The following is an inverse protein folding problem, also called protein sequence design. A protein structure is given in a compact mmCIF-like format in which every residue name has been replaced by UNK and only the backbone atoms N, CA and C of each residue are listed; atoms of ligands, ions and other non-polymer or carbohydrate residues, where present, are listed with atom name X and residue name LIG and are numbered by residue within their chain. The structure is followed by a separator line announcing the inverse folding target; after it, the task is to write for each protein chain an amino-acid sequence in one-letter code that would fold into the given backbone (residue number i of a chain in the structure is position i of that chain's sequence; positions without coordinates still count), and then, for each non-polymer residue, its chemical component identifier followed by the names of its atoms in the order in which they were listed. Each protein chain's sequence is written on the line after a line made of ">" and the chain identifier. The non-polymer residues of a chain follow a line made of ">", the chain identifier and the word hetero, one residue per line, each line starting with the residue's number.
data_IF_193094506480
#
_entry.id   IF_193094506480
#
_cell.length_a   1.000
_cell.length_b   1.000
_cell.length_c   1.000
_cell.angle_alpha   90.00
_cell.angle_beta   90.00
_cell.angle_gamma   90.00
#
_symmetry.space_group_name_H-M   'P 1'
#
loop_
_entity.id
_entity.type
_entity.pdbx_description
1 polymer ?
#
# COMPACT_ATOMS: atom_id res chain seq x y z
N UNK A 1 21.59 -0.93 -4.74
CA UNK A 1 22.16 -0.98 -6.02
C UNK A 1 21.62 0.52 -6.45
N UNK A 2 21.59 1.02 -7.75
CA UNK A 2 20.83 2.36 -8.13
C UNK A 2 19.64 2.51 -8.53
N UNK A 3 19.11 3.03 -8.60
CA UNK A 3 17.58 3.07 -8.68
C UNK A 3 16.91 3.03 -10.26
N UNK A 4 17.95 3.60 -11.34
CA UNK A 4 18.40 3.45 -12.61
C UNK A 4 18.67 2.30 -13.59
N UNK A 5 19.91 1.48 -12.88
CA UNK A 5 19.64 0.06 -13.11
C UNK A 5 18.58 -0.87 -12.77
N UNK A 6 17.74 -0.61 -11.36
CA UNK A 6 16.70 -1.21 -11.10
C UNK A 6 15.82 -1.50 -12.92
N UNK A 7 15.87 0.30 -12.81
CA UNK A 7 14.28 0.48 -13.89
C UNK A 7 14.78 -0.07 -15.13
N UNK A 8 16.36 -0.36 -15.43
CA UNK A 8 16.48 -0.79 -16.47
C UNK A 8 16.52 -1.97 -16.48
N UNK A 9 16.54 -2.77 -15.58
CA UNK A 9 16.45 -4.08 -15.56
C UNK A 9 14.76 -4.80 -16.15
N UNK A 10 14.35 -3.90 -15.44
CA UNK A 10 12.79 -4.30 -15.11
C UNK A 10 12.17 -3.54 -16.54
N UNK A 11 12.92 -2.90 -17.38
CA UNK A 11 12.52 -2.59 -19.09
C UNK A 11 12.85 -3.56 -19.79
N UNK A 12 14.30 -4.47 -19.38
CA UNK A 12 14.24 -5.47 -20.45
C UNK A 12 13.74 -6.32 -21.06
N UNK A 13 13.24 -6.54 -22.31
CA UNK A 13 12.58 -7.50 -22.68
C UNK A 13 13.10 -9.29 -22.54
N UNK A 14 14.37 -8.70 -22.91
CA UNK A 14 15.22 -10.48 -22.83
C UNK A 14 14.56 -11.47 -21.38
N UNK A 15 14.33 -10.82 -20.35
CA UNK A 15 13.82 -11.35 -19.07
C UNK A 15 12.15 -12.50 -19.43
N UNK A 16 11.75 -11.73 -20.41
CA UNK A 16 10.74 -12.31 -20.56
C UNK A 16 10.89 -13.10 -22.11
N UNK A 17 11.84 -13.58 -22.16
CA UNK A 17 11.76 -14.39 -23.54
C UNK A 17 11.95 -13.83 -24.73
N UNK A 18 12.05 -12.18 -24.91
CA UNK A 18 12.25 -11.13 -25.88
C UNK A 18 13.82 -10.92 -26.85
N UNK A 19 13.86 -10.81 -27.95
CA UNK A 19 14.97 -10.59 -28.42
C UNK A 19 14.74 -8.95 -28.92
N UNK A 20 15.61 -7.93 -28.99
CA UNK A 20 15.32 -6.38 -29.60
C UNK A 20 16.50 -5.89 -30.23
N UNK A 21 16.34 -6.16 -31.11
CA UNK A 21 17.23 -5.34 -32.39
C UNK A 21 16.76 -4.29 -33.26
N UNK A 22 17.85 -3.52 -32.93
CA UNK A 22 18.27 -1.99 -33.84
C UNK A 22 17.38 -0.58 -32.65
N UNK A 23 17.28 -1.11 -31.43
CA UNK A 23 16.89 -0.50 -30.45
C UNK A 23 16.51 1.19 -30.84
N UNK A 24 18.23 1.67 -31.69
CA UNK A 24 18.63 2.89 -31.52
C UNK A 24 19.28 2.57 -33.00
N UNK A 25 18.51 4.35 -33.68
CA UNK A 25 19.49 4.29 -35.07
C UNK A 25 20.58 5.50 -35.13
N UNK A 26 20.85 5.69 -35.94
CA UNK A 26 22.08 6.56 -36.17
C UNK A 26 22.48 6.92 -35.02
N UNK A 27 23.14 6.24 -34.22
CA UNK A 27 24.29 5.40 -33.32
C UNK A 27 25.45 6.64 -32.72
N UNK A 28 26.03 6.98 -33.95
CA UNK A 28 27.39 7.91 -34.43
C UNK A 28 26.95 9.17 -33.78
N UNK A 29 25.91 9.48 -34.61
CA UNK A 29 25.11 11.09 -34.24
C UNK A 29 24.78 11.48 -33.12
N UNK A 30 23.50 10.57 -33.49
CA UNK A 30 22.31 10.87 -31.90
C UNK A 30 22.43 10.04 -31.15
N UNK A 31 23.19 9.33 -30.76
CA UNK A 31 23.32 8.15 -29.25
C UNK A 31 22.02 7.96 -29.05
N UNK A 32 21.61 8.26 -28.02
CA UNK A 32 20.64 7.86 -27.05
C UNK A 32 19.12 8.69 -27.43
N UNK A 33 19.43 9.68 -28.06
CA UNK A 33 18.56 10.52 -28.58
C UNK A 33 17.74 10.00 -30.19
N UNK A 34 18.73 9.04 -30.63
CA UNK A 34 18.44 8.02 -32.01
C UNK A 34 17.23 7.29 -31.35
N UNK A 35 16.06 7.44 -30.93
CA UNK A 35 15.73 6.08 -30.49
C UNK A 35 14.74 5.60 -31.60
N UNK A 36 14.79 4.46 -32.34
CA UNK A 36 13.86 3.66 -33.03
C UNK A 36 12.61 3.90 -32.53
N UNK A 37 11.92 4.31 -33.62
CA UNK A 37 10.17 4.00 -33.25
C UNK A 37 9.66 2.30 -33.80
N UNK A 38 10.13 1.43 -34.41
CA UNK A 38 9.70 0.54 -34.83
C UNK A 38 11.24 -0.55 -34.36
N UNK A 39 11.68 -1.07 -33.57
CA UNK A 39 12.69 -1.98 -33.14
C UNK A 39 12.00 -3.20 -33.43
N UNK A 40 13.11 -4.11 -34.06
CA UNK A 40 12.37 -5.24 -34.31
C UNK A 40 12.90 -6.40 -33.41
N UNK A 41 11.14 -6.82 -32.81
CA UNK A 41 11.22 -7.55 -31.38
C UNK A 41 10.82 -9.17 -31.67
N UNK A 42 11.58 -9.95 -31.40
CA UNK A 42 11.72 -11.65 -31.79
C UNK A 42 11.40 -12.52 -30.66
N UNK A 43 10.50 -13.68 -30.46
CA UNK A 43 10.59 -14.30 -29.25
C UNK A 43 12.11 -15.08 -29.33
N UNK A 44 13.10 -15.20 -28.26
CA UNK A 44 14.13 -15.85 -28.42
C UNK A 44 13.94 -17.18 -27.69
N UNK A 45 15.15 -17.83 -27.77
CA UNK A 45 15.19 -19.39 -27.94
C UNK A 45 15.69 -19.42 -26.61
N UNK A 46 16.13 -18.65 -25.66
CA UNK A 46 16.52 -18.72 -24.36
C UNK A 46 15.10 -19.01 -23.08
N UNK A 47 15.47 -19.61 -22.43
CA UNK A 47 14.55 -19.41 -21.43
C UNK A 47 14.15 -18.26 -20.29
N UNK A 48 13.20 -17.50 -20.85
CA UNK A 48 12.70 -16.86 -20.16
C UNK A 48 12.99 -16.97 -18.27
N UNK A 49 13.64 -15.53 -17.31
CA UNK A 49 13.43 -15.44 -15.96
C UNK A 49 12.36 -15.02 -15.72
N UNK A 50 11.58 -14.72 -16.04
CA UNK A 50 10.05 -14.05 -15.79
C UNK A 50 9.03 -14.46 -17.09
N UNK A 51 8.08 -15.04 -16.19
CA UNK A 51 6.70 -15.09 -17.16
C UNK A 51 6.15 -13.87 -17.97
N UNK A 52 6.04 -14.29 -18.67
CA UNK A 52 4.97 -12.59 -20.03
C UNK A 52 4.13 -12.18 -19.28
N UNK A 53 3.39 -12.54 -18.90
CA UNK A 53 2.47 -12.57 -17.65
C UNK A 53 2.56 -11.54 -17.12
N UNK A 54 3.79 -11.50 -15.88
CA UNK A 54 4.11 -11.10 -15.08
C UNK A 54 5.07 -9.62 -15.10
N UNK A 55 5.40 -9.49 -16.56
CA UNK A 55 6.37 -8.73 -17.09
C UNK A 55 5.09 -7.64 -18.28
N UNK A 56 4.45 -8.40 -18.10
CA UNK A 56 3.30 -7.29 -19.00
C UNK A 56 2.87 -6.58 -17.65
N UNK A 57 2.44 -7.06 -16.97
CA UNK A 57 1.71 -6.29 -15.16
C UNK A 57 3.00 -4.95 -15.13
N UNK A 58 3.83 -5.76 -14.98
CA UNK A 58 5.35 -4.64 -14.54
C UNK A 58 5.17 -3.19 -15.82
N UNK A 59 4.70 -3.88 -16.88
CA UNK A 59 4.90 -2.63 -17.92
C UNK A 59 3.29 -1.76 -17.57
N UNK A 60 2.47 -2.47 -17.54
CA UNK A 60 1.01 -1.62 -17.42
C UNK A 60 1.17 -0.59 -15.93
N UNK A 61 2.12 -1.27 -14.72
CA UNK A 61 2.30 -0.25 -13.70
C UNK A 61 3.16 0.65 -14.05
N UNK A 62 4.15 0.73 -14.97
CA UNK A 62 5.04 1.79 -15.21
C UNK A 62 3.94 2.71 -16.29
N UNK A 63 3.21 2.33 -17.14
CA UNK A 63 2.38 3.10 -17.96
C UNK A 63 1.36 3.76 -17.03
N UNK A 64 0.76 3.39 -16.03
CA UNK A 64 0.14 3.76 -15.13
C UNK A 64 1.26 4.89 -14.09
N UNK A 65 2.34 4.67 -13.88
CA UNK A 65 2.79 5.48 -12.81
C UNK A 65 3.21 6.71 -13.60
N UNK A 66 4.20 6.22 -14.82
CA UNK A 66 4.82 7.15 -15.89
C UNK A 66 4.00 8.48 -15.96
N UNK A 67 2.89 8.23 -16.37
CA UNK A 67 1.59 9.57 -16.54
C UNK A 67 1.41 10.49 -15.43
N UNK A 68 1.90 10.15 -14.26
CA UNK A 68 1.90 10.91 -13.15
C UNK A 68 2.50 11.27 -12.31
N UNK A 69 2.81 12.48 -11.78
CA UNK A 69 4.07 13.35 -11.07
C UNK A 69 4.20 12.35 -10.27
N UNK A 70 5.99 12.09 -9.53
CA UNK A 70 6.61 10.94 -8.58
C UNK A 70 5.98 12.25 -7.42
N UNK A 71 5.44 11.44 -6.38
CA UNK A 71 5.33 12.85 -5.17
C UNK A 71 6.40 11.86 -4.55
N UNK A 72 6.89 13.24 -3.65
CA UNK A 72 7.93 13.18 -3.31
C UNK A 72 7.43 12.79 -1.31
N UNK A 73 6.38 12.06 -1.60
CA UNK A 73 6.88 11.35 -0.19
C UNK A 73 6.70 12.01 1.31
N UNK A 74 7.20 13.15 1.17
CA UNK A 74 7.20 14.29 2.41
C UNK A 74 5.96 15.61 2.28
N UNK A 75 5.03 15.65 1.11
CA UNK A 75 4.44 16.67 1.04
C UNK A 75 2.95 16.83 1.63
N UNK A 76 2.59 17.51 2.37
CA UNK A 76 0.97 17.61 2.77
C UNK A 76 -0.09 17.43 1.90
N UNK A 77 0.32 17.82 0.54
CA UNK A 77 -0.55 18.11 -0.45
C UNK A 77 -1.17 16.98 -1.44
N UNK A 78 -2.27 16.52 -0.83
CA UNK A 78 -2.50 15.19 -1.13
C UNK A 78 -2.82 14.88 -2.64
N UNK A 79 -3.77 15.59 -3.12
CA UNK A 79 -4.14 15.89 -4.27
C UNK A 79 -2.96 16.46 -5.65
N UNK A 80 -1.67 16.97 -4.74
CA UNK A 80 -0.89 17.02 -5.77
C UNK A 80 -0.45 16.12 -7.51
N UNK A 81 -1.19 16.76 -8.69
CA UNK A 81 -0.79 16.02 -9.69
C UNK A 81 -2.73 15.30 -9.77
N UNK A 82 -3.16 15.14 -9.36
CA UNK A 82 -4.67 15.31 -9.46
C UNK A 82 -5.54 16.26 -10.08
N UNK A 83 -5.08 17.37 -8.97
CA UNK A 83 -6.14 18.11 -9.55
C UNK A 83 -5.36 19.10 -10.55
N UNK A 84 -6.51 19.80 -11.79
CA UNK A 84 -5.78 19.62 -12.95
C UNK A 84 -6.34 21.58 -12.98
N UNK A 85 -5.66 22.88 -13.89
CA UNK A 85 -5.73 23.84 -13.98
C UNK A 85 -6.82 24.07 -15.33
N UNK A 86 -7.74 24.84 -14.72
CA UNK A 86 -9.05 24.84 -15.36
C UNK A 86 -8.91 25.72 -17.01
N UNK A 87 -7.62 25.98 -17.19
CA UNK A 87 -7.57 27.32 -18.36
C UNK A 87 -6.62 26.09 -19.37
N UNK A 88 -5.18 26.03 -18.73
CA UNK A 88 -4.60 25.01 -19.52
C UNK A 88 -4.66 23.97 -19.75
N UNK A 89 -5.55 23.36 -18.35
CA UNK A 89 -5.64 21.53 -18.28
C UNK A 89 -4.26 21.19 -18.00
N UNK A 90 -2.95 21.91 -17.75
CA UNK A 90 -1.87 21.64 -16.72
C UNK A 90 -2.15 20.76 -15.31
N UNK A 91 -1.33 19.40 -14.85
CA UNK A 91 -1.23 19.12 -13.88
C UNK A 91 -1.21 20.61 -12.56
N UNK A 92 -1.68 20.41 -11.50
CA UNK A 92 -1.66 21.42 -10.32
C UNK A 92 -0.74 21.01 -8.75
N UNK A 93 0.32 22.20 -8.94
CA UNK A 93 1.31 21.59 -7.86
C UNK A 93 1.03 22.35 -7.07
N UNK A 94 1.45 21.48 -5.67
CA UNK A 94 1.73 22.07 -4.09
C UNK A 94 2.87 23.69 -4.41
N UNK A 95 2.02 24.51 -3.91
CA UNK A 95 2.58 25.72 -3.38
C UNK A 95 2.13 26.33 -2.11
N UNK A 96 3.04 26.25 -1.21
CA UNK A 96 2.98 26.64 0.29
C UNK A 96 3.59 28.41 0.81
N UNK A 97 2.96 28.77 1.19
CA UNK A 97 3.17 30.39 1.25
C UNK A 97 3.39 30.93 3.11
N UNK A 98 4.00 31.84 3.78
CA UNK A 98 4.27 31.22 5.19
C UNK A 98 3.73 33.04 5.53
N UNK A 99 2.85 33.18 5.72
CA UNK A 99 2.65 34.30 6.50
C UNK A 99 2.96 35.04 7.88
N UNK A 100 3.61 36.19 8.25
CA UNK A 100 3.71 36.00 9.45
C UNK A 100 2.60 37.11 10.40
N UNK A 101 2.20 37.11 11.12
CA UNK A 101 0.84 37.31 11.29
C UNK A 101 1.39 39.12 12.55
N UNK A 102 0.52 39.59 12.81
CA UNK A 102 0.57 41.05 13.70
C UNK A 102 1.16 40.70 15.09
N UNK A 103 1.20 39.72 15.80
CA UNK A 103 1.56 39.11 17.14
C UNK A 103 2.98 38.92 16.62
N UNK A 104 3.46 38.42 15.62
CA UNK A 104 5.20 37.73 14.69
C UNK A 104 4.83 36.00 14.97
N UNK A 105 3.41 35.66 14.76
CA UNK A 105 3.44 34.29 14.68
C UNK A 105 3.41 34.01 12.99
N UNK A 106 4.25 32.91 12.50
CA UNK A 106 4.09 32.75 11.37
C UNK A 106 3.11 31.09 10.78
N UNK A 107 2.33 31.62 9.94
CA UNK A 107 1.51 30.92 9.49
C UNK A 107 1.69 30.18 8.60
N UNK A 108 1.47 29.02 8.20
CA UNK A 108 1.68 28.36 6.72
C UNK A 108 0.52 28.07 6.19
N UNK A 109 0.52 28.61 4.56
CA UNK A 109 -0.82 28.50 3.84
C UNK A 109 -0.51 27.47 3.18
N UNK A 110 -1.04 26.64 2.75
CA UNK A 110 -0.95 25.92 1.68
C UNK A 110 -2.39 25.94 0.14
N UNK A 111 -1.45 25.87 -0.71
CA UNK A 111 -1.91 25.93 -2.01
C UNK A 111 -1.96 24.86 -2.91
N UNK A 112 -3.15 24.75 -3.96
CA UNK A 112 -2.30 24.29 -5.40
C UNK A 112 -2.76 25.26 -6.14
N UNK A 113 -1.45 25.50 -7.16
CA UNK A 113 -1.50 26.14 -7.97
C UNK A 113 -1.01 25.51 -9.35
N UNK A 114 -1.14 26.23 -10.75
CA UNK A 114 -0.91 25.54 -12.06
C UNK A 114 0.85 25.90 -12.28
N UNK A 115 1.15 24.46 -12.27
CA UNK A 115 2.54 23.98 -12.26
C UNK A 115 3.13 24.75 -13.69
N UNK A 116 2.38 24.92 -14.61
CA UNK A 116 2.86 25.69 -16.03
C UNK A 116 3.34 26.85 -15.51
N UNK A 117 2.49 27.72 -14.93
CA UNK A 117 2.83 28.75 -14.71
C UNK A 117 3.92 29.31 -13.85
N UNK A 118 3.70 28.40 -12.87
CA UNK A 118 4.76 28.39 -11.59
C UNK A 118 6.30 27.95 -12.10
N UNK A 119 6.26 27.27 -13.50
CA UNK A 119 7.68 26.97 -14.18
C UNK A 119 7.97 28.19 -15.35
N UNK A 120 7.36 27.94 -15.77
CA UNK A 120 6.85 29.36 -16.91
C UNK A 120 6.71 30.72 -16.43
N UNK A 121 6.37 30.95 -15.87
CA UNK A 121 5.53 32.32 -15.45
C UNK A 121 4.34 32.63 -16.16
N UNK A 122 4.20 34.02 -15.53
CA UNK A 122 2.73 34.76 -16.45
C UNK A 122 2.97 34.71 -17.70
N UNK A 123 3.74 34.64 -18.83
CA UNK A 123 3.26 34.70 -20.31
C UNK A 123 2.66 33.17 -20.88
N UNK A 124 3.21 32.36 -19.68
CA UNK A 124 1.91 31.18 -20.41
C UNK A 124 0.75 30.60 -19.75
N UNK A 125 0.10 31.41 -18.47
CA UNK A 125 -0.95 30.74 -17.93
C UNK A 125 -1.35 32.00 -16.38
N UNK A 126 -2.05 31.53 -15.82
CA UNK A 126 -1.90 32.38 -14.57
C UNK A 126 -1.94 30.98 -13.56
N UNK A 127 -1.85 31.99 -12.23
CA UNK A 127 -1.90 31.10 -10.84
C UNK A 127 -2.77 30.07 -10.69
N UNK A 128 -3.80 30.18 -10.67
CA UNK A 128 -5.14 29.82 -10.79
C UNK A 128 -4.79 29.04 -9.14
N UNK A 129 -4.86 29.72 -8.55
CA UNK A 129 -4.82 29.11 -6.85
C UNK A 129 -6.00 28.79 -6.40
N UNK A 130 -5.66 27.79 -5.55
CA UNK A 130 -7.02 27.20 -4.97
C UNK A 130 -6.51 26.94 -3.51
N UNK A 131 -7.14 27.46 -2.04
CA UNK A 131 -6.64 26.62 -1.13
C UNK A 131 -6.83 24.88 -1.00
N UNK A 132 -5.48 24.82 -0.38
CA UNK A 132 -5.29 22.90 -0.16
C UNK A 132 -6.51 22.19 0.45
N UNK A 133 -6.84 23.30 1.94
CA UNK A 133 -8.30 22.47 2.37
C UNK A 133 -9.46 22.74 1.89
N UNK A 134 -9.75 23.78 0.93
CA UNK A 134 -10.86 23.69 0.63
C UNK A 134 -10.90 22.65 -0.42
N UNK A 135 -9.75 22.75 -1.77
CA UNK A 135 -9.76 21.28 -2.41
C UNK A 135 -10.02 19.94 -1.78
N UNK A 136 -9.15 19.91 -0.86
CA UNK A 136 -9.20 18.22 0.02
C UNK A 136 -10.58 18.27 0.59
N UNK A 137 -10.83 19.07 1.10
CA UNK A 137 -12.19 19.04 1.96
C UNK A 137 -13.67 18.54 0.82
N UNK A 138 -13.68 19.41 -0.26
CA UNK A 138 -14.60 19.53 -1.22
C UNK A 138 -14.30 17.90 -2.22
N UNK A 139 -12.93 17.46 -2.37
CA UNK A 139 -13.04 16.02 -3.17
C UNK A 139 -13.18 14.97 -2.14
N UNK A 140 -13.31 15.25 -0.87
CA UNK A 140 -13.35 14.32 0.25
C UNK A 140 -15.06 14.09 0.59
N UNK A 141 -15.71 15.30 0.25
CA UNK A 141 -16.94 14.89 0.18
C UNK A 141 -17.73 14.41 -1.28
N UNK A 142 -17.14 14.46 -2.13
CA UNK A 142 -17.75 14.24 -3.14
C UNK A 142 -17.83 12.89 -3.40
N UNK A 143 -16.25 12.48 -2.82
CA UNK A 143 -15.78 10.85 -2.67
C UNK A 143 -17.26 10.33 -1.47
N UNK A 144 -17.79 11.11 -0.60
CA UNK A 144 -18.57 10.35 -0.04
C UNK A 144 -20.19 10.22 -0.17
N UNK A 145 -20.22 11.02 -1.72
CA UNK A 145 -21.39 11.14 -2.12
C UNK A 145 -21.85 9.95 -3.08
N UNK A 146 -20.07 9.49 -3.92
CA UNK A 146 -20.15 8.66 -4.67
C UNK A 146 -20.05 7.01 -4.15
N UNK A 147 -19.85 7.27 -2.74
CA UNK A 147 -19.65 6.22 -2.03
C UNK A 147 -21.23 5.37 -1.86
N UNK A 148 -21.86 6.70 -1.62
CA UNK A 148 -23.48 6.39 -0.97
C UNK A 148 -24.15 6.03 -2.28
N UNK A 149 -23.68 6.13 -3.75
CA UNK A 149 -24.24 5.79 -4.92
C UNK A 149 -25.06 4.23 -4.78
N UNK A 150 -25.91 3.72 -5.18
CA UNK A 150 -26.50 2.15 -4.70
C UNK A 150 -25.71 0.88 -5.17
N UNK A 151 -24.97 1.15 -6.85
CA UNK A 151 -23.94 0.17 -7.27
C UNK A 151 -22.84 0.60 -6.58
N UNK A 152 -22.41 1.59 -5.74
CA UNK A 152 -21.21 1.38 -5.28
C UNK A 152 -21.13 0.48 -3.89
N UNK A 153 -21.72 1.14 -3.39
CA UNK A 153 -21.36 0.79 -1.96
C UNK A 153 -21.73 -1.04 -1.83
N UNK A 154 -22.95 -2.04 -2.46
CA UNK A 154 -22.89 -3.25 -2.03
C UNK A 154 -21.25 -3.56 -2.73
N UNK A 155 -20.42 -3.35 -3.77
CA UNK A 155 -19.60 -3.65 -3.95
C UNK A 155 -18.11 -3.57 -3.12
N UNK A 156 -18.19 -1.92 -2.74
CA UNK A 156 -17.32 -1.80 -1.64
C UNK A 156 -17.53 -2.46 -0.19
N UNK A 157 -18.66 -2.77 0.10
CA UNK A 157 -18.89 -3.43 1.53
C UNK A 157 -18.38 -5.25 1.09
N UNK A 158 -18.58 -5.62 -0.17
CA UNK A 158 -17.76 -6.92 -0.11
C UNK A 158 -16.47 -7.31 -0.53
N UNK A 159 -15.48 -6.05 -1.12
CA UNK A 159 -14.24 -5.76 -1.69
C UNK A 159 -13.66 -5.87 0.32
N UNK A 160 -14.74 -5.04 1.23
CA UNK A 160 -13.76 -4.78 2.40
C UNK A 160 -13.91 -6.03 3.26
N UNK A 161 -15.41 -6.87 2.94
CA UNK A 161 -15.20 -7.79 3.79
C UNK A 161 -14.73 -9.06 3.43
N UNK A 162 -14.17 -9.21 2.18
CA UNK A 162 -13.36 -10.04 1.82
C UNK A 162 -11.62 -9.67 2.00
N UNK A 163 -11.49 -8.54 2.21
CA UNK A 163 -10.33 -8.35 2.80
C UNK A 163 -10.14 -8.54 4.11
N UNK A 164 -11.14 -8.40 5.33
CA UNK A 164 -11.44 -8.57 6.55
C UNK A 164 -11.03 -10.41 6.38
N UNK A 165 -11.88 -11.34 5.78
CA UNK A 165 -11.63 -12.36 5.86
C UNK A 165 -10.00 -12.79 5.27
N UNK A 166 -9.70 -12.45 4.01
CA UNK A 166 -8.21 -12.19 3.92
C UNK A 166 -6.99 -11.98 4.84
N UNK A 167 -7.36 -10.81 5.89
CA UNK A 167 -6.35 -10.93 6.95
C UNK A 167 -6.73 -11.82 7.85
N UNK A 168 -7.86 -12.45 8.33
CA UNK A 168 -8.25 -12.88 9.05
C UNK A 168 -7.86 -14.25 8.88
N UNK A 169 -8.21 -14.74 8.25
CA UNK A 169 -7.47 -16.39 7.44
C UNK A 169 -6.08 -16.77 7.86
N UNK A 170 -5.04 -16.47 7.71
CA UNK A 170 -3.75 -16.46 8.43
C UNK A 170 -3.81 -16.98 10.17
N UNK A 171 -4.27 -15.82 10.59
CA UNK A 171 -4.57 -15.44 11.96
C UNK A 171 -5.50 -17.01 12.80
N UNK A 172 -6.44 -17.23 12.17
CA UNK A 172 -7.57 -18.25 12.09
C UNK A 172 -6.59 -20.08 12.16
N UNK A 173 -5.54 -19.78 10.75
CA UNK A 173 -4.78 -20.42 10.73
C UNK A 173 -4.00 -21.11 11.76
N UNK A 174 -2.98 -19.81 12.36
CA UNK A 174 -2.46 -19.72 13.19
C UNK A 174 -2.69 -20.15 14.83
N UNK A 175 -3.96 -19.74 14.56
CA UNK A 175 -4.87 -20.54 16.01
C UNK A 175 -4.81 -21.62 15.92
N UNK A 176 -5.66 -22.34 14.73
CA UNK A 176 -5.61 -23.83 15.36
C UNK A 176 -4.42 -24.53 14.97
N UNK A 177 -2.80 -23.96 14.61
CA UNK A 177 -1.82 -24.79 15.19
C UNK A 177 -1.08 -24.35 16.23
N UNK A 178 -1.74 -23.46 16.58
CA UNK A 178 -1.36 -23.21 18.24
C UNK A 178 -1.83 -24.12 19.96
N UNK A 179 -3.26 -24.56 18.84
CA UNK A 179 -4.60 -25.18 19.87
C UNK A 179 -3.57 -26.49 19.42
N UNK A 180 -3.55 -26.89 18.48
CA UNK A 180 -3.14 -28.33 18.21
C UNK A 180 -1.67 -28.75 18.93
N UNK A 181 -0.65 -27.53 18.76
CA UNK A 181 0.73 -27.79 19.63
C UNK A 181 0.54 -27.76 21.12
N UNK A 182 -0.29 -27.27 22.08
CA UNK A 182 -0.81 -27.04 23.18
C UNK A 182 -1.23 -28.12 24.02
N UNK A 183 -1.96 -28.68 22.81
CA UNK A 183 -2.67 -30.50 23.24
C UNK A 183 -1.61 -31.17 23.20
N UNK A 184 -0.52 -31.03 22.53
CA UNK A 184 0.48 -31.68 22.00
C UNK A 184 1.87 -31.87 23.38
N UNK A 185 1.78 -30.74 24.04
CA UNK A 185 2.65 -30.03 24.88
C UNK A 185 2.14 -30.33 26.18
N UNK A 186 0.88 -30.58 26.49
CA UNK A 186 -0.18 -30.81 27.69
C UNK A 186 0.02 -31.99 27.36
N UNK A 187 -0.38 -33.04 26.68
CA UNK A 187 -0.36 -34.27 26.78
C UNK A 187 1.27 -35.01 26.90
N UNK A 188 1.72 -34.31 26.53
CA UNK A 188 3.37 -34.57 26.73
C UNK A 188 3.56 -34.42 28.59
N UNK A 189 3.73 -33.36 28.50
CA UNK A 189 3.41 -33.07 30.31
C UNK A 189 2.89 -33.55 31.63
N UNK A 190 1.74 -34.05 30.99
CA UNK A 190 0.63 -35.01 31.80
C UNK A 190 1.52 -36.80 32.27
N UNK A 191 2.15 -36.89 30.57
CA UNK A 191 3.36 -38.21 31.01
C UNK A 191 4.07 -38.05 31.59
N UNK A 192 4.41 -37.20 31.75
CA UNK A 192 6.41 -37.03 31.97
C UNK A 192 5.76 -36.46 33.79
N UNK A 193 5.14 -35.91 34.13
CA UNK A 193 4.31 -35.84 35.69
C UNK A 193 4.02 -37.64 36.05
N UNK A 194 3.12 -37.91 34.73
CA UNK A 194 2.41 -39.52 35.92
C UNK A 194 4.01 -40.41 35.81
N UNK A 195 4.87 -40.30 34.96
CA UNK A 195 6.07 -41.08 34.80
C UNK A 195 7.06 -40.33 36.29
N UNK A 196 6.40 -39.09 36.93
CA UNK A 196 7.38 -38.83 38.03
C UNK A 196 6.47 -39.55 39.43
N UNK A 197 5.76 -39.55 39.09
CA UNK A 197 4.51 -40.19 40.22
C UNK A 197 4.75 -41.97 40.95
N UNK A 198 5.55 -41.91 39.46
CA UNK A 198 5.91 -43.50 39.58
C UNK A 198 6.85 -43.98 39.93
N UNK A 199 8.45 -42.80 39.99
CA UNK A 199 9.70 -42.82 40.24
C UNK A 199 9.58 -41.81 40.35
N UNK A 200 9.88 -40.90 41.91
CA UNK A 200 10.01 -39.75 42.30
C UNK A 200 11.88 -39.57 42.50
N UNK A 201 12.18 -40.45 42.17
CA UNK A 201 14.47 -40.16 41.84
C UNK A 201 14.78 -40.06 40.63
N UNK A 202 13.27 -39.33 39.59
CA UNK A 202 13.78 -38.92 38.73
C UNK A 202 13.41 -37.42 38.45
N UNK A 203 12.98 -37.22 39.35
CA UNK A 203 12.67 -35.66 39.68
C UNK A 203 14.36 -34.60 39.35
N UNK A 204 15.46 -34.93 39.66
CA UNK A 204 16.32 -34.07 39.44
C UNK A 204 16.84 -33.59 37.83
N UNK A 205 16.34 -34.92 36.95
CA UNK A 205 16.75 -35.24 35.85
C UNK A 205 16.14 -34.35 35.07
N UNK A 206 14.20 -34.32 35.25
CA UNK A 206 13.52 -34.08 34.62
C UNK A 206 12.75 -32.66 34.84
N UNK A 207 13.34 -32.16 35.67
CA UNK A 207 13.23 -30.47 36.87
C UNK A 207 13.34 -29.59 34.82
N UNK A 208 14.15 -29.79 34.64
CA UNK A 208 14.69 -28.76 33.56
C UNK A 208 13.38 -28.85 32.55
N UNK A 209 13.66 -30.30 32.03
CA UNK A 209 12.99 -30.60 30.90
C UNK A 209 11.18 -30.06 31.16
N UNK A 210 10.72 -30.23 32.21
CA UNK A 210 9.12 -30.51 32.58
C UNK A 210 9.33 -28.11 32.49
N UNK A 211 10.11 -27.81 33.51
CA UNK A 211 10.36 -26.60 33.15
C UNK A 211 10.65 -25.41 31.66
N UNK A 212 10.81 -26.22 30.54
CA UNK A 212 11.33 -25.98 29.28
C UNK A 212 9.83 -26.18 28.29
N UNK A 213 9.09 -27.39 28.60
CA UNK A 213 7.87 -28.03 28.20
C UNK A 213 6.64 -26.46 28.88
N UNK A 214 6.97 -26.33 29.72
CA UNK A 214 5.67 -25.41 30.81
C UNK A 214 6.01 -24.05 30.57
N UNK A 215 7.20 -23.19 30.23
CA UNK A 215 7.35 -22.54 29.19
C UNK A 215 7.29 -22.25 27.88
N UNK A 216 6.97 -23.37 27.28
CA UNK A 216 6.57 -23.52 25.91
C UNK A 216 5.21 -23.25 25.74
N UNK A 217 4.51 -24.17 26.44
CA UNK A 217 3.56 -23.70 26.76
C UNK A 217 2.71 -22.59 26.99
N UNK A 218 3.43 -22.05 28.02
CA UNK A 218 3.26 -20.69 28.36
C UNK A 218 3.15 -19.49 27.55
N UNK A 219 4.23 -19.26 26.66
CA UNK A 219 4.38 -18.91 25.07
C UNK A 219 3.34 -19.16 24.43
N UNK A 220 3.16 -20.13 24.12
CA UNK A 220 1.84 -20.27 23.15
C UNK A 220 0.58 -19.77 23.57
N UNK A 221 0.35 -19.80 24.96
CA UNK A 221 -0.79 -19.36 25.36
C UNK A 221 -0.87 -17.35 24.82
N UNK A 222 0.57 -17.14 25.40
CA UNK A 222 0.92 -15.68 25.52
C UNK A 222 0.08 -15.39 23.68
N UNK A 223 0.23 -16.12 22.68
CA UNK A 223 0.33 -15.88 21.25
C UNK A 223 -1.30 -15.99 20.80
N UNK A 224 -1.74 -17.14 21.50
CA UNK A 224 -3.45 -17.22 21.97
C UNK A 224 -4.21 -16.02 22.08
N UNK A 225 -3.84 -15.72 23.39
CA UNK A 225 -4.65 -14.17 24.00
C UNK A 225 -4.34 -13.18 22.93
N UNK A 226 -2.89 -13.15 22.64
CA UNK A 226 -2.80 -11.55 21.57
C UNK A 226 -3.76 -12.09 20.64
N UNK A 227 -3.95 -12.97 19.57
CA UNK A 227 -4.58 -13.34 18.20
C UNK A 227 -6.15 -13.03 18.79
N UNK A 228 -6.75 -13.41 19.81
CA UNK A 228 -7.55 -13.44 20.06
C UNK A 228 -8.41 -11.96 20.57
N UNK A 229 -7.41 -10.90 21.38
CA UNK A 229 -7.63 -9.96 21.42
C UNK A 229 -7.60 -8.73 20.10
N UNK A 230 -7.22 -9.55 18.79
CA UNK A 230 -6.97 -8.93 17.30
C UNK A 230 -8.35 -9.19 16.94
N UNK A 231 -9.34 -10.16 17.47
CA UNK A 231 -10.38 -10.81 16.36
C UNK A 231 -11.26 -9.78 17.13
N UNK A 232 -10.94 -9.59 18.48
CA UNK A 232 -12.15 -8.64 19.25
C UNK A 232 -12.26 -7.51 18.80
N UNK A 233 -10.95 -6.75 18.44
CA UNK A 233 -10.52 -5.76 17.46
C UNK A 233 -11.41 -5.42 16.59
N UNK A 234 -11.25 -6.61 15.62
CA UNK A 234 -11.53 -6.52 14.27
C UNK A 234 -12.61 -6.14 14.08
N UNK A 235 -13.80 -6.78 15.19
CA UNK A 235 -15.48 -6.45 14.73
C UNK A 235 -16.12 -7.29 13.77
N UNK A 236 -17.41 -7.34 13.87
CA UNK A 236 -18.49 -8.34 13.03
C UNK A 236 -18.44 -8.04 11.65
N UNK A 237 -18.47 -8.67 10.54
CA UNK A 237 -18.54 -8.29 9.17
C UNK A 237 -19.67 -7.18 9.15
N UNK A 238 -19.24 -6.61 8.35
CA UNK A 238 -20.07 -5.24 7.69
C UNK A 238 -21.22 -5.58 6.61
N UNK A 239 -22.28 -5.27 7.28
CA UNK A 239 -23.32 -5.23 6.27
C UNK A 239 -24.17 -3.71 5.81
N UNK A 240 -24.65 -4.07 4.48
CA UNK A 240 -24.93 -2.85 3.37
C UNK A 240 -26.15 -2.26 4.57
N UNK A 241 -26.52 -2.51 5.39
CA UNK A 241 -27.42 -1.85 6.06
C UNK A 241 -26.69 -0.31 7.05
N UNK A 242 -25.49 -0.61 7.49
CA UNK A 242 -24.39 -0.17 8.42
C UNK A 242 -23.75 1.20 7.47
N UNK A 243 -24.34 2.03 6.79
CA UNK A 243 -23.85 2.96 5.99
C UNK A 243 -23.06 3.40 6.92
N UNK A 244 -23.94 4.14 7.65
CA UNK A 244 -23.56 5.19 8.79
C UNK A 244 -22.37 4.66 9.03
N UNK A 245 -22.18 3.20 9.74
CA UNK A 245 -20.17 2.66 10.21
C UNK A 245 -19.00 3.04 9.05
N UNK A 246 -20.24 2.50 7.78
CA UNK A 246 -18.98 2.93 6.08
C UNK A 246 -18.54 4.47 6.57
N UNK A 247 -19.30 5.24 6.37
CA UNK A 247 -19.05 6.62 6.50
C UNK A 247 -18.28 6.75 7.59
N UNK A 248 -18.92 6.49 8.62
CA UNK A 248 -17.94 7.23 9.87
C UNK A 248 -16.57 6.74 9.94
N UNK A 249 -16.36 5.37 9.58
CA UNK A 249 -14.96 4.20 9.11
C UNK A 249 -14.26 5.21 8.39
N UNK A 250 -14.58 5.72 7.14
CA UNK A 250 -14.06 6.35 6.31
C UNK A 250 -13.75 7.69 6.80
N UNK A 251 -14.44 7.71 7.36
CA UNK A 251 -14.44 9.91 8.24
C UNK A 251 -12.99 9.54 9.00
N UNK A 252 -12.85 8.76 9.61
CA UNK A 252 -11.93 8.20 10.50
C UNK A 252 -10.63 7.79 9.85
N UNK A 253 -10.67 7.41 8.70
CA UNK A 253 -9.61 6.61 8.16
C UNK A 253 -9.43 7.81 7.17
N UNK A 254 -9.99 8.85 6.72
CA UNK A 254 -8.95 9.82 5.96
C UNK A 254 -8.78 10.87 7.21
N UNK A 255 -9.18 10.75 7.98
CA UNK A 255 -8.52 11.82 9.32
C UNK A 255 -7.62 11.32 9.99
N UNK A 256 -6.96 9.82 9.87
CA UNK A 256 -6.19 9.26 10.74
C UNK A 256 -4.92 8.43 10.21
N UNK A 257 -5.47 8.29 8.84
CA UNK A 257 -4.52 7.58 8.02
C UNK A 257 -3.58 8.27 7.08
N UNK A 258 -2.14 8.02 7.00
CA UNK A 258 -1.08 8.76 6.41
C UNK A 258 -1.72 9.39 5.36
N UNK A 259 -0.93 10.11 5.12
CA UNK A 259 -1.54 11.38 3.69
C UNK A 259 -2.03 10.37 2.34
N UNK A 260 0.14 9.41 2.38
CA UNK A 260 0.17 8.95 1.73
C UNK A 260 -1.12 7.52 0.91
N UNK A 261 -1.65 7.16 2.03
CA UNK A 261 -2.78 5.77 1.34
C UNK A 261 -3.87 6.96 1.32
N UNK A 262 -4.32 8.24 1.67
CA UNK A 262 -5.10 9.16 1.40
C UNK A 262 -4.77 9.31 -0.13
N UNK A 263 -4.00 9.78 -0.87
CA UNK A 263 -3.42 10.19 -1.85
C UNK A 263 -3.38 8.68 -3.24
N UNK A 264 -3.39 7.53 -2.44
CA UNK A 264 -3.65 5.95 -3.21
C UNK A 264 -5.22 5.75 -3.50
N UNK A 265 -5.63 6.19 -2.52
CA UNK A 265 -7.01 6.07 -2.51
C UNK A 265 -8.00 7.31 -3.34
N UNK A 266 -7.29 8.89 -3.50
CA UNK A 266 -7.78 9.56 -4.84
C UNK A 266 -7.17 9.28 -6.09
N UNK A 267 -6.41 8.21 -6.27
CA UNK A 267 -6.00 7.49 -7.27
C UNK A 267 -6.44 6.50 -7.78
N UNK A 268 -7.53 5.62 -7.18
CA UNK A 268 -8.01 4.47 -7.73
C UNK A 268 -9.36 4.84 -8.26
N UNK A 269 -10.07 6.10 -8.13
CA UNK A 269 -10.60 6.23 -8.55
C UNK A 269 -10.26 7.90 -9.46
#
# INVERSE_FOLDING_TARGET
>A
FSTTAVKDILHNKIYAGYLEYARYINWETKRRKGKNPKPILVKGTHEPIISEEDYQKVQERFALEGKQPKWNHTGENVLTGLLRCPECGAPMAASNVTNTLKDGTKKGIRYYSCSVFRNKGASVCHANSIRAEQAETFVADRLKEIIQLPEVLPRLVAALNEEIVRQSQPLEQELVVLLERKEELKTKIEKWEAALEDSPELFPMLKDRLDELTEKRRQLHIRENEILGIFQQQGEPIQVKDVQRILTSLDRFLAQSEKKQIKALYRTF
#
